data_IF_989401858821
#
_entry.id   IF_989401858821
#
_cell.length_a   1.000
_cell.length_b   1.000
_cell.length_c   1.000
_cell.angle_alpha   90.00
_cell.angle_beta   90.00
_cell.angle_gamma   90.00
#
_symmetry.space_group_name_H-M   'P 1'
#
loop_
_entity.id
_entity.type
_entity.pdbx_description
1 polymer ?
#
# COMPACT_ATOMS: atom_id res chain seq x y z
N UNK A 1 8.67 -6.65 37.05
CA UNK A 1 7.43 -6.62 36.43
C UNK A 1 7.53 -6.08 35.07
N UNK A 2 7.84 -6.88 33.61
CA UNK A 2 7.82 -6.31 32.91
C UNK A 2 6.67 -5.94 31.77
N UNK A 3 6.09 -4.76 32.13
CA UNK A 3 4.88 -4.51 31.07
C UNK A 3 5.39 -4.31 29.67
N UNK A 4 4.57 -5.19 29.07
CA UNK A 4 4.72 -5.22 27.54
C UNK A 4 3.47 -4.36 27.26
N UNK A 5 3.90 -3.38 27.17
CA UNK A 5 3.06 -2.21 26.19
C UNK A 5 2.59 -2.93 25.04
N UNK A 6 0.79 -3.19 24.86
CA UNK A 6 0.67 -3.66 23.50
C UNK A 6 1.02 -2.85 22.12
N UNK A 7 1.52 -3.16 21.45
CA UNK A 7 2.14 -2.64 20.10
C UNK A 7 0.59 -2.00 19.95
N UNK A 8 0.29 -0.96 18.92
CA UNK A 8 -0.33 -0.53 18.87
C UNK A 8 -0.44 -1.43 16.83
N UNK A 9 -1.54 -2.32 16.98
CA UNK A 9 -1.67 -3.33 15.90
C UNK A 9 -1.69 -2.94 14.30
N UNK A 10 -2.84 -1.37 14.48
CA UNK A 10 -2.01 -0.62 12.90
C UNK A 10 -2.20 0.85 12.98
N UNK A 11 -1.07 1.48 12.08
CA UNK A 11 -1.38 2.60 11.85
C UNK A 11 -2.94 3.00 11.47
N UNK A 12 -2.97 4.03 11.63
CA UNK A 12 -4.69 4.74 11.27
C UNK A 12 -4.79 5.21 9.95
N UNK A 13 -3.98 5.88 9.61
CA UNK A 13 -3.73 6.50 8.42
C UNK A 13 -3.13 5.99 7.10
N UNK A 14 -3.91 5.61 6.05
CA UNK A 14 -3.68 5.01 4.95
C UNK A 14 -2.54 4.83 4.34
N UNK A 15 -2.14 6.19 4.57
CA UNK A 15 -1.20 7.10 3.52
C UNK A 15 0.08 6.74 3.97
N UNK A 16 0.54 6.81 5.88
CA UNK A 16 0.95 6.61 6.01
C UNK A 16 1.36 4.90 6.17
N UNK A 17 0.57 3.80 6.04
CA UNK A 17 0.59 2.35 6.19
C UNK A 17 1.69 2.21 4.43
N UNK A 18 0.89 3.03 3.31
CA UNK A 18 2.28 2.71 2.04
C UNK A 18 3.29 3.65 2.19
N UNK A 19 3.96 4.08 2.84
CA UNK A 19 4.82 5.22 2.94
C UNK A 19 5.36 4.22 3.91
N UNK A 20 5.50 3.39 4.78
CA UNK A 20 6.01 2.52 5.36
C UNK A 20 6.16 1.61 4.28
N UNK A 21 5.01 0.70 3.74
CA UNK A 21 5.96 -0.14 2.81
C UNK A 21 6.63 0.04 1.24
N UNK A 22 6.47 1.25 1.11
CA UNK A 22 7.19 1.98 -0.14
C UNK A 22 9.07 1.72 1.15
N UNK A 23 8.81 2.03 2.41
CA UNK A 23 10.03 2.59 2.67
C UNK A 23 10.87 1.01 2.93
N UNK A 24 9.76 -0.56 3.42
CA UNK A 24 10.13 -1.46 2.97
C UNK A 24 10.93 -1.76 1.97
N UNK A 25 10.22 -1.49 1.01
CA UNK A 25 10.74 -1.24 -0.62
C UNK A 25 11.81 -1.49 -0.72
N UNK A 26 12.27 -0.08 -0.41
CA UNK A 26 13.27 0.85 -0.94
C UNK A 26 14.39 0.43 -0.08
N UNK A 27 14.27 -0.61 1.02
CA UNK A 27 15.47 -1.34 1.58
C UNK A 27 15.15 -0.61 3.21
N UNK A 28 14.56 -0.07 3.76
CA UNK A 28 14.62 0.22 5.00
C UNK A 28 14.07 -1.37 6.21
N UNK A 29 14.87 -1.27 6.71
CA UNK A 29 14.82 -2.43 8.03
C UNK A 29 13.42 -1.98 8.52
N UNK A 30 13.01 -4.06 8.53
CA UNK A 30 11.39 -3.59 9.59
C UNK A 30 11.62 -2.86 10.76
N UNK A 31 12.46 -3.81 11.22
CA UNK A 31 13.15 -3.14 12.96
C UNK A 31 12.77 -1.81 13.53
N UNK A 32 13.62 -0.71 11.73
CA UNK A 32 13.53 0.16 12.58
C UNK A 32 11.92 1.04 12.14
N UNK A 33 11.54 0.56 11.05
CA UNK A 33 10.05 0.88 11.06
C UNK A 33 9.10 0.74 11.87
N UNK A 34 9.16 -0.41 12.75
CA UNK A 34 8.47 -1.23 13.84
C UNK A 34 8.74 0.02 15.38
N UNK A 35 9.67 0.57 15.21
CA UNK A 35 9.99 1.31 16.47
C UNK A 35 9.86 3.15 16.10
N UNK A 36 10.01 3.08 14.57
CA UNK A 36 9.41 4.23 14.88
C UNK A 36 8.15 4.61 14.66
N UNK A 37 7.29 3.91 14.21
CA UNK A 37 5.71 3.96 14.36
C UNK A 37 5.21 3.36 15.27
N UNK A 38 5.80 2.66 16.26
CA UNK A 38 5.40 2.21 17.39
C UNK A 38 4.26 1.12 17.30
N UNK A 39 4.73 0.02 16.41
CA UNK A 39 3.66 -1.01 15.88
C UNK A 39 4.71 -2.33 16.01
N UNK A 40 3.97 -3.51 15.74
CA UNK A 40 4.28 -4.66 15.37
C UNK A 40 4.97 -4.48 14.07
N UNK A 41 6.18 -5.39 14.15
CA UNK A 41 7.00 -5.85 13.22
C UNK A 41 6.23 -6.50 11.96
N UNK A 42 5.71 -7.53 12.64
CA UNK A 42 4.92 -8.54 11.99
C UNK A 42 3.74 -7.16 11.10
N UNK A 43 2.78 -6.50 11.63
CA UNK A 43 2.15 -5.44 10.88
C UNK A 43 3.01 -4.54 9.59
N UNK A 44 4.37 -4.10 10.15
CA UNK A 44 5.10 -3.42 8.89
C UNK A 44 5.70 -4.58 7.68
N UNK A 45 5.84 -5.78 8.29
CA UNK A 45 5.95 -6.99 6.85
C UNK A 45 4.09 -7.20 6.31
N UNK A 46 3.40 -6.88 6.99
CA UNK A 46 2.38 -7.41 6.20
C UNK A 46 1.93 -5.87 5.36
N UNK A 47 2.07 -4.82 5.85
CA UNK A 47 2.00 -3.67 4.85
C UNK A 47 2.92 -3.65 3.90
N UNK A 48 4.15 -4.15 3.56
CA UNK A 48 5.41 -4.50 2.60
C UNK A 48 4.58 -5.55 1.47
N UNK A 49 3.89 -6.57 2.48
CA UNK A 49 3.63 -7.25 1.19
C UNK A 49 2.15 -7.36 0.71
N UNK A 50 1.10 -6.40 1.02
CA UNK A 50 -0.33 -6.21 0.93
C UNK A 50 0.19 -4.99 -0.47
N UNK A 51 0.94 -3.98 -0.22
CA UNK A 51 1.93 -3.43 -1.52
C UNK A 51 2.89 -3.88 -2.25
N UNK A 52 3.37 -4.90 -2.08
CA UNK A 52 4.23 -5.76 -3.42
C UNK A 52 3.14 -6.32 -3.72
N UNK A 53 1.84 -6.74 -3.70
CA UNK A 53 1.12 -7.55 -4.38
C UNK A 53 0.32 -6.09 -5.31
N UNK A 54 -0.17 -5.16 -4.80
CA UNK A 54 -0.51 -4.27 -5.50
C UNK A 54 0.33 -3.66 -6.53
N UNK A 55 1.58 -3.52 -6.40
CA UNK A 55 2.79 -3.15 -7.22
C UNK A 55 2.78 -4.03 -8.38
N UNK A 56 2.72 -5.38 -7.57
CA UNK A 56 2.48 -6.81 -8.69
C UNK A 56 1.61 -6.40 -9.97
N UNK A 57 0.51 -6.32 -9.58
CA UNK A 57 -0.63 -5.80 -10.60
C UNK A 57 -0.64 -4.74 -11.16
N UNK A 58 0.38 -3.89 -11.07
CA UNK A 58 -0.09 -2.69 -11.61
C UNK A 58 1.54 -2.77 -12.81
N UNK A 59 2.45 -3.83 -12.36
CA UNK A 59 3.70 -3.86 -12.98
C UNK A 59 3.58 -4.50 -14.27
N UNK A 60 2.32 -5.36 -14.23
CA UNK A 60 1.94 -6.46 -15.12
C UNK A 60 0.72 -5.47 -16.06
N UNK A 61 0.61 -4.02 -16.13
CA UNK A 61 0.03 -3.26 -16.89
C UNK A 61 1.02 -2.23 -17.54
N UNK A 62 1.23 -2.53 -19.11
CA UNK A 62 1.85 -1.76 -20.04
C UNK A 62 1.64 -0.12 -19.49
N UNK A 63 2.59 0.70 -20.39
CA UNK A 63 2.40 2.14 -20.12
C UNK A 63 0.89 2.85 -20.71
N UNK A 64 0.56 1.92 -21.78
CA UNK A 64 -0.55 2.74 -22.35
C UNK A 64 -2.04 2.21 -21.45
N UNK A 65 -2.00 0.95 -21.02
CA UNK A 65 -2.70 0.45 -20.24
C UNK A 65 -3.01 1.32 -18.81
N UNK A 66 -1.93 1.64 -18.09
CA UNK A 66 -1.98 2.55 -17.30
C UNK A 66 -2.58 3.76 -17.36
N UNK A 67 -2.18 4.83 -18.56
CA UNK A 67 -2.86 5.79 -19.16
C UNK A 67 -4.16 5.57 -19.61
N UNK A 68 -4.65 4.51 -20.30
CA UNK A 68 -6.07 4.55 -20.33
C UNK A 68 -7.37 4.04 -19.14
N UNK A 69 -6.59 3.65 -18.24
CA UNK A 69 -7.10 3.48 -17.05
C UNK A 69 -7.44 4.55 -16.48
N UNK A 70 -6.54 5.23 -16.09
CA UNK A 70 -6.70 6.52 -15.72
C UNK A 70 -7.46 7.67 -15.82
N UNK A 71 -7.20 7.55 -16.96
CA UNK A 71 -8.93 8.25 -18.23
C UNK A 71 -9.70 8.19 -18.10
N UNK A 72 -10.16 6.72 -18.49
CA UNK A 72 -11.40 6.24 -18.15
C UNK A 72 -11.78 5.92 -16.56
N UNK A 73 -10.88 6.21 -15.48
CA UNK A 73 -11.62 6.56 -14.09
C UNK A 73 -11.78 7.80 -13.93
N UNK A 74 -11.34 9.03 -14.72
CA UNK A 74 -11.41 10.15 -14.38
C UNK A 74 -12.94 10.88 -15.51
N UNK A 75 -13.42 9.93 -16.52
CA UNK A 75 -14.23 9.78 -17.20
C UNK A 75 -15.74 8.96 -16.32
N UNK A 76 -15.40 8.52 -15.16
CA UNK A 76 -16.37 7.85 -14.50
C UNK A 76 -16.34 5.88 -14.34
N UNK A 77 -15.36 5.78 -15.53
CA UNK A 77 -15.35 4.40 -15.31
C UNK A 77 -14.93 3.46 -14.21
N UNK A 78 -14.37 4.28 -13.13
CA UNK A 78 -13.54 3.45 -12.18
C UNK A 78 -14.63 2.42 -11.49
N UNK A 79 -15.44 2.07 -11.35
CA UNK A 79 -15.81 0.63 -10.89
C UNK A 79 -15.44 -0.20 -11.60
N UNK A 80 -15.49 -0.34 -13.44
CA UNK A 80 -14.89 -2.02 -13.93
C UNK A 80 -13.59 -2.30 -13.25
N UNK A 81 -12.64 -0.98 -13.24
CA UNK A 81 -11.60 -1.19 -12.77
C UNK A 81 -11.41 -1.67 -11.31
N UNK A 82 -11.86 -1.34 -10.77
CA UNK A 82 -11.62 -1.63 -9.08
C UNK A 82 -12.17 -3.48 -9.03
N UNK A 83 -12.69 -3.54 -9.73
CA UNK A 83 -13.48 -4.71 -9.91
C UNK A 83 -12.56 -6.04 -10.67
N UNK A 84 -11.62 -5.48 -11.63
CA UNK A 84 -10.84 -6.17 -12.78
C UNK A 84 -9.21 -6.23 -12.05
N UNK A 85 -8.63 -4.88 -11.32
CA UNK A 85 -7.53 -5.12 -10.65
C UNK A 85 -7.35 -4.79 -9.10
N UNK A 86 -8.63 -4.45 -8.35
CA UNK A 86 -8.36 -4.46 -7.25
C UNK A 86 -8.80 -2.74 -6.87
N UNK A 87 -9.24 -2.65 -5.64
CA UNK A 87 -9.43 -1.15 -5.48
C UNK A 87 -8.39 -0.36 -5.36
N UNK A 88 -7.53 -1.04 -4.27
CA UNK A 88 -6.51 -0.60 -3.90
C UNK A 88 -4.74 -0.29 -5.11
N UNK A 89 -5.13 -0.92 -6.07
CA UNK A 89 -4.32 -0.86 -7.44
C UNK A 89 -5.24 0.46 -8.20
N UNK A 90 -6.21 0.20 -7.91
CA UNK A 90 -6.93 1.44 -8.95
C UNK A 90 -6.33 2.73 -7.66
N UNK A 91 -6.12 3.18 -7.19
CA UNK A 91 -6.47 4.04 -5.99
C UNK A 91 -4.55 4.58 -6.35
N UNK A 92 -3.96 3.55 -5.94
CA UNK A 92 -2.51 3.46 -6.59
C UNK A 92 -2.40 4.44 -7.95
N UNK A 93 -3.10 3.62 -8.60
CA UNK A 93 -2.70 4.16 -9.95
C UNK A 93 -2.98 5.90 -10.60
N UNK A 94 -4.06 5.93 -9.72
CA UNK A 94 -4.71 7.35 -9.37
C UNK A 94 -3.96 8.66 -8.26
N UNK A 95 -3.13 8.09 -7.67
CA UNK A 95 -2.25 8.60 -6.75
C UNK A 95 -3.01 9.44 -5.57
N UNK A 96 -4.76 8.39 -5.25
CA UNK A 96 -5.40 8.60 -4.18
C UNK A 96 -4.68 8.01 -3.05
N UNK A 97 -4.87 8.36 -1.79
CA UNK A 97 -4.30 8.57 -0.52
C UNK A 97 -5.18 8.98 0.65
#
# INVERSE_FOLDING_TARGET
>A
MTSRTPFQHAVADPGTRRDIARAVADGTPVDQLAEEFDIAPSTVRRYAEEWADVQRTIRNLDHWERESITLACRRGGRRRWERELGVDAVRELLDEH
#
